data_IF_703138265513
#
_entry.id   IF_703138265513
#
_cell.length_a   1.000
_cell.length_b   1.000
_cell.length_c   1.000
_cell.angle_alpha   90.00
_cell.angle_beta   90.00
_cell.angle_gamma   90.00
#
_symmetry.space_group_name_H-M   'P 1'
#
loop_
_entity.id
_entity.type
_entity.pdbx_description
1 polymer ?
#
# COMPACT_ATOMS: atom_id res chain seq x y z
N UNK A 1 5.99 -34.76 6.74
CA UNK A 1 6.06 -33.95 8.03
C UNK A 1 6.75 -32.48 7.55
N UNK A 2 5.59 -31.85 6.93
CA UNK A 2 5.86 -30.37 6.41
C UNK A 2 4.87 -29.35 6.76
N UNK A 3 3.73 -29.74 7.49
CA UNK A 3 2.15 -29.39 7.78
C UNK A 3 2.48 -28.24 8.99
N UNK A 4 3.28 -28.55 9.94
CA UNK A 4 2.87 -27.83 11.37
C UNK A 4 3.61 -27.15 11.74
N UNK A 5 4.74 -26.68 11.06
CA UNK A 5 5.46 -25.10 10.59
C UNK A 5 4.93 -23.76 10.20
N UNK A 6 3.72 -24.02 9.00
CA UNK A 6 2.72 -22.76 8.72
C UNK A 6 1.80 -22.50 9.77
N UNK A 7 1.43 -23.02 10.28
CA UNK A 7 0.43 -23.13 11.41
C UNK A 7 0.69 -22.39 13.08
N UNK A 8 2.12 -22.38 13.24
CA UNK A 8 2.80 -21.56 14.01
C UNK A 8 3.36 -20.40 13.69
N UNK A 9 3.60 -20.27 12.28
CA UNK A 9 3.40 -18.47 12.01
C UNK A 9 2.25 -17.81 12.15
N UNK A 10 1.49 -18.33 11.85
CA UNK A 10 0.20 -17.50 11.21
C UNK A 10 -0.39 -17.27 12.81
N UNK A 11 0.12 -18.43 13.70
CA UNK A 11 -0.49 -17.89 14.94
C UNK A 11 0.36 -16.70 15.78
N UNK A 12 1.29 -16.10 15.30
CA UNK A 12 2.18 -15.88 15.92
C UNK A 12 1.87 -14.21 15.68
N UNK A 13 1.16 -14.72 14.29
CA UNK A 13 0.96 -13.27 13.31
C UNK A 13 -0.68 -12.77 14.09
N UNK A 14 -0.94 -13.53 14.31
CA UNK A 14 -2.55 -13.37 14.92
C UNK A 14 -2.14 -12.73 16.19
N UNK A 15 -1.53 -13.48 17.47
CA UNK A 15 -0.90 -13.06 18.39
C UNK A 15 -0.42 -11.38 18.53
N UNK A 16 0.04 -11.08 17.44
CA UNK A 16 0.99 -9.46 17.74
C UNK A 16 -0.36 -8.81 16.95
N UNK A 17 -0.93 -9.01 16.46
CA UNK A 17 -2.19 -8.18 15.84
C UNK A 17 -2.97 -8.31 16.91
N UNK A 18 -3.58 -9.28 17.49
CA UNK A 18 -4.25 -9.13 18.57
C UNK A 18 -4.33 -8.56 19.42
N UNK A 19 -2.64 -8.90 19.85
CA UNK A 19 -2.30 -7.87 21.11
C UNK A 19 -2.14 -6.11 21.12
N UNK A 20 -2.17 -5.85 19.37
CA UNK A 20 -1.64 -4.38 19.02
C UNK A 20 -3.26 -3.93 18.97
N UNK A 21 -3.80 -4.33 18.83
CA UNK A 21 -5.85 -4.16 18.78
C UNK A 21 -6.15 -4.27 20.18
N UNK A 22 -5.85 -4.63 21.32
CA UNK A 22 -6.24 -5.02 22.39
C UNK A 22 -5.53 -3.60 22.79
N UNK A 23 -4.60 -3.70 23.05
CA UNK A 23 -4.15 -2.30 23.87
C UNK A 23 -4.32 -1.01 23.09
N UNK A 24 -4.54 -1.00 21.72
CA UNK A 24 -5.73 0.24 21.30
C UNK A 24 -6.54 0.30 22.04
N UNK A 25 -7.54 -0.50 22.36
CA UNK A 25 -8.68 -1.02 22.83
C UNK A 25 -8.50 -0.25 24.18
N UNK A 26 -7.39 -1.16 25.04
CA UNK A 26 -7.57 -0.46 26.41
C UNK A 26 -7.31 0.88 26.44
N UNK A 27 -6.47 1.46 25.54
CA UNK A 27 -6.19 2.81 25.16
C UNK A 27 -7.32 3.61 25.75
N UNK A 28 -8.24 3.26 24.38
CA UNK A 28 -9.79 4.02 24.20
C UNK A 28 -10.76 3.75 26.15
N UNK A 29 -10.58 2.72 26.14
CA UNK A 29 -12.04 2.81 27.36
C UNK A 29 -10.96 3.12 28.53
N UNK A 30 -9.43 3.28 28.64
CA UNK A 30 -8.76 4.22 30.01
C UNK A 30 -9.09 5.61 29.44
N UNK A 31 -9.52 6.47 28.34
CA UNK A 31 -9.40 7.64 27.91
C UNK A 31 -10.95 8.02 28.17
N UNK A 32 -11.84 7.37 28.08
CA UNK A 32 -13.23 7.19 28.26
C UNK A 32 -13.66 7.47 29.85
N UNK A 33 -13.21 6.62 30.26
CA UNK A 33 -12.99 6.80 31.89
C UNK A 33 -12.70 8.33 32.06
N UNK A 34 -11.47 9.21 31.93
CA UNK A 34 -10.92 10.11 31.82
C UNK A 34 -11.51 11.27 31.16
N UNK A 35 -12.61 11.16 30.88
CA UNK A 35 -13.63 12.29 30.35
C UNK A 35 -12.55 13.17 29.36
N UNK A 36 -11.38 12.63 28.26
CA UNK A 36 -10.96 12.95 27.52
C UNK A 36 -11.76 13.21 26.13
N UNK A 37 -11.79 14.29 25.34
CA UNK A 37 -11.93 13.96 23.94
C UNK A 37 -12.00 12.97 23.21
N UNK A 38 -13.61 12.30 22.95
CA UNK A 38 -13.06 10.81 21.57
C UNK A 38 -12.38 11.55 20.57
N UNK A 39 -11.08 10.90 20.45
CA UNK A 39 -10.42 11.06 19.08
C UNK A 39 -11.42 10.59 17.99
N UNK A 40 -11.52 11.37 17.18
CA UNK A 40 -12.97 11.25 15.97
C UNK A 40 -11.99 9.65 15.51
N UNK A 41 -12.55 8.79 14.89
CA UNK A 41 -12.27 7.81 14.36
C UNK A 41 -11.38 7.68 13.29
N UNK A 42 -9.85 7.33 14.13
CA UNK A 42 -8.76 6.99 13.20
C UNK A 42 -9.62 6.70 11.68
N UNK A 43 -8.91 7.69 11.09
CA UNK A 43 -9.51 6.92 9.61
C UNK A 43 -8.89 6.09 9.44
N UNK A 44 -9.66 4.73 8.94
CA UNK A 44 -8.76 3.37 8.91
C UNK A 44 -7.32 3.51 8.14
N UNK A 45 -6.41 3.40 9.37
CA UNK A 45 -4.91 3.27 8.69
C UNK A 45 -5.07 2.12 7.42
N UNK A 46 -4.47 2.56 6.46
CA UNK A 46 -4.24 2.14 5.18
C UNK A 46 -3.50 0.85 5.33
N UNK A 47 -3.54 -0.35 5.49
CA UNK A 47 -2.39 -1.31 5.65
C UNK A 47 -2.38 -2.15 4.43
N UNK A 48 -1.34 -2.52 3.81
CA UNK A 48 -1.15 -3.17 2.66
C UNK A 48 -0.30 -4.60 3.32
N UNK A 49 -1.07 -5.87 3.47
CA UNK A 49 -0.54 -6.81 4.06
C UNK A 49 0.21 -7.72 3.13
N UNK A 50 1.64 -8.08 3.39
CA UNK A 50 2.26 -9.04 2.61
C UNK A 50 2.22 -10.37 3.17
N UNK A 51 1.68 -11.61 2.93
CA UNK A 51 1.80 -12.86 3.52
C UNK A 51 2.97 -13.98 2.89
N UNK A 52 3.98 -13.38 1.52
CA UNK A 52 4.78 -14.37 1.37
C UNK A 52 6.39 -13.96 2.06
N UNK A 53 6.31 -14.65 2.37
CA UNK A 53 8.15 -14.37 3.29
C UNK A 53 9.66 -14.97 2.69
N UNK A 54 9.42 -14.65 0.96
CA UNK A 54 10.15 -14.99 -0.05
C UNK A 54 10.92 -14.27 -0.26
N UNK A 55 10.44 -13.02 -0.28
CA UNK A 55 11.23 -11.54 -1.00
C UNK A 55 11.44 -10.62 -0.15
N UNK A 56 12.52 -10.24 0.44
CA UNK A 56 12.68 -9.12 1.63
C UNK A 56 12.27 -7.83 1.04
N UNK A 57 12.55 -7.74 -0.38
CA UNK A 57 12.05 -6.59 -1.11
C UNK A 57 10.89 -6.15 -1.47
N UNK A 58 10.21 -7.05 -1.36
CA UNK A 58 8.97 -6.72 -1.74
C UNK A 58 8.03 -6.04 -0.32
N UNK A 59 8.37 -6.44 0.66
CA UNK A 59 8.35 -5.75 2.13
C UNK A 59 8.47 -4.67 2.56
N UNK A 60 9.59 -4.11 1.95
CA UNK A 60 10.11 -2.46 2.12
C UNK A 60 9.68 -1.54 1.37
N UNK A 61 9.18 -2.54 -0.31
CA UNK A 61 8.41 -1.64 -0.81
C UNK A 61 6.63 -1.46 -0.43
N UNK A 62 6.53 -2.27 -0.18
CA UNK A 62 4.89 -1.70 0.45
C UNK A 62 4.92 -0.90 1.64
N UNK A 63 5.93 -1.49 1.96
CA UNK A 63 6.40 -0.14 3.46
C UNK A 63 6.38 1.04 2.88
N UNK A 64 6.88 1.05 2.18
CA UNK A 64 7.14 2.82 1.52
C UNK A 64 5.96 3.00 0.69
N UNK A 65 5.42 2.35 0.75
CA UNK A 65 3.69 2.42 -0.15
C UNK A 65 2.78 2.86 0.93
N UNK A 66 2.57 1.81 2.05
CA UNK A 66 2.01 2.41 3.03
C UNK A 66 2.02 3.82 3.48
N UNK A 67 3.51 4.05 3.79
CA UNK A 67 4.02 5.05 4.29
C UNK A 67 3.22 6.27 3.70
N UNK A 68 3.26 6.31 2.51
CA UNK A 68 3.31 7.41 1.17
C UNK A 68 1.88 7.56 1.16
N UNK A 69 1.07 6.49 1.04
CA UNK A 69 -0.02 6.31 0.89
C UNK A 69 -1.02 7.29 1.99
N UNK A 70 -0.02 6.99 3.41
CA UNK A 70 -1.33 7.41 4.73
C UNK A 70 -0.88 8.95 4.79
N UNK A 71 0.20 9.26 3.78
CA UNK A 71 0.56 10.95 3.86
C UNK A 71 -0.27 11.84 2.98
N UNK A 72 0.06 11.24 1.92
CA UNK A 72 -1.27 11.58 1.00
C UNK A 72 -2.73 11.56 1.41
N UNK A 73 -3.34 10.75 1.89
CA UNK A 73 -4.30 10.40 2.25
C UNK A 73 -4.62 11.85 3.24
N UNK A 74 -3.69 11.58 4.45
CA UNK A 74 -3.52 13.21 5.52
C UNK A 74 -3.88 14.45 4.78
N UNK A 75 -2.86 14.69 3.44
CA UNK A 75 -2.91 15.89 2.67
C UNK A 75 -4.70 16.43 1.45
N UNK A 76 -5.08 15.47 2.21
CA UNK A 76 -6.84 15.23 1.64
C UNK A 76 -6.94 14.52 0.07
N UNK A 77 -5.78 13.59 -0.57
CA UNK A 77 -5.66 13.27 -1.61
C UNK A 77 -6.47 11.76 -1.85
N UNK A 78 -7.46 11.83 -0.83
CA UNK A 78 -8.11 10.03 -0.92
C UNK A 78 -8.01 8.85 -2.12
N UNK A 79 -8.43 9.78 -3.06
CA UNK A 79 -8.84 9.04 -4.24
C UNK A 79 -7.50 8.52 -5.11
N UNK A 80 -6.52 9.64 -4.94
CA UNK A 80 -5.27 8.95 -5.83
C UNK A 80 -4.38 8.20 -4.55
N UNK A 81 -4.76 8.06 -3.39
CA UNK A 81 -3.92 7.02 -2.25
C UNK A 81 -4.75 5.42 -2.60
N UNK A 82 -6.15 5.78 -2.86
CA UNK A 82 -7.00 4.35 -2.54
C UNK A 82 -6.11 3.92 -3.94
N UNK A 83 -5.75 4.81 -5.01
CA UNK A 83 -5.96 4.36 -6.60
C UNK A 83 -4.33 3.31 -6.21
N UNK A 84 -3.27 4.11 -5.55
CA UNK A 84 -2.01 3.53 -5.42
C UNK A 84 -1.82 2.32 -4.10
N UNK A 85 -2.50 2.12 -3.32
CA UNK A 85 -3.05 0.80 -2.73
C UNK A 85 -3.04 0.14 -3.17
N UNK A 86 -4.38 0.32 -4.38
CA UNK A 86 -5.22 -0.82 -4.93
C UNK A 86 -4.19 -1.22 -5.65
N UNK A 87 -3.67 -0.78 -6.49
CA UNK A 87 -2.84 -0.95 -7.43
C UNK A 87 -1.00 -2.05 -6.96
N UNK A 88 -0.95 -1.67 -6.10
CA UNK A 88 -0.05 -2.32 -4.73
C UNK A 88 -0.27 -3.41 -4.59
N UNK A 89 -1.68 -3.70 -3.60
CA UNK A 89 -2.21 -4.70 -3.24
C UNK A 89 -2.13 -5.42 -4.33
N UNK A 90 -2.72 -5.47 -5.47
CA UNK A 90 -3.57 -6.35 -6.95
C UNK A 90 -1.96 -6.76 -6.82
N UNK A 91 -0.68 -6.12 -7.22
CA UNK A 91 0.37 -6.51 -7.83
C UNK A 91 1.20 -8.00 -6.82
N UNK A 92 0.62 -7.50 -5.63
CA UNK A 92 1.27 -8.44 -4.26
C UNK A 92 0.37 -9.35 -4.66
N UNK A 93 -0.93 -9.56 -4.65
CA UNK A 93 -1.97 -11.03 -4.79
C UNK A 93 -2.13 -11.59 -6.28
N UNK A 94 -1.64 -11.05 -7.09
CA UNK A 94 -1.63 -11.30 -8.65
C UNK A 94 -0.72 -12.50 -8.38
N UNK A 95 -1.43 -13.64 -8.93
CA UNK A 95 -0.73 -15.13 -9.17
C UNK A 95 -0.17 -15.47 -10.75
N UNK A 96 -0.41 -14.45 -11.76
CA UNK A 96 0.08 -14.28 -13.05
C UNK A 96 1.23 -13.61 -13.28
N UNK A 97 1.91 -12.75 -12.01
CA UNK A 97 3.20 -11.52 -12.13
C UNK A 97 4.20 -13.04 -11.30
N UNK A 98 5.19 -13.31 -12.30
CA UNK A 98 6.49 -13.50 -11.22
C UNK A 98 7.36 -12.86 -10.38
N UNK A 99 7.88 -12.97 -9.57
CA UNK A 99 8.40 -12.09 -8.29
C UNK A 99 9.65 -11.24 -8.86
N UNK A 100 10.07 -11.16 -10.38
CA UNK A 100 10.91 -10.03 -10.62
C UNK A 100 9.76 -9.29 -11.33
N UNK A 101 9.30 -9.31 -11.74
CA UNK A 101 8.14 -8.82 -12.03
C UNK A 101 6.95 -7.99 -10.90
N UNK A 102 6.90 -8.63 -9.73
CA UNK A 102 5.83 -7.82 -9.02
C UNK A 102 7.17 -6.63 -8.30
N UNK A 103 8.58 -7.14 -8.02
CA UNK A 103 9.51 -6.15 -7.19
C UNK A 103 9.68 -5.00 -8.12
N UNK A 104 9.49 -5.29 -9.69
CA UNK A 104 9.39 -3.90 -10.46
C UNK A 104 8.38 -2.78 -10.33
N UNK A 105 7.27 -3.59 -10.39
CA UNK A 105 5.91 -3.05 -10.33
C UNK A 105 5.52 -1.91 -9.18
N UNK A 106 5.69 -3.13 -7.99
CA UNK A 106 5.45 -2.55 -6.83
C UNK A 106 6.87 -1.29 -6.39
N UNK A 107 8.18 -1.41 -7.56
CA UNK A 107 9.19 -0.43 -7.06
C UNK A 107 8.22 1.21 -7.76
N UNK A 108 7.70 0.71 -8.98
CA UNK A 108 7.54 1.85 -10.12
C UNK A 108 6.14 2.74 -8.79
N UNK A 109 5.30 1.79 -8.24
CA UNK A 109 4.31 2.22 -7.67
C UNK A 109 4.81 2.95 -6.30
N UNK A 110 5.68 2.07 -6.00
CA UNK A 110 6.68 2.90 -4.60
C UNK A 110 7.06 4.81 -5.30
N UNK A 111 7.60 4.36 -5.87
CA UNK A 111 8.22 6.31 -7.01
C UNK A 111 7.07 6.82 -7.37
N UNK A 112 6.26 6.44 -7.60
CA UNK A 112 4.62 7.37 -7.86
C UNK A 112 4.33 7.84 -6.61
N UNK A 113 4.30 6.92 -5.27
CA UNK A 113 3.67 7.26 -4.35
C UNK A 113 4.44 8.37 -3.30
N UNK A 114 6.27 8.27 -3.42
CA UNK A 114 6.52 9.31 -3.25
C UNK A 114 6.56 10.73 -3.89
N UNK A 115 6.43 10.57 -5.58
CA UNK A 115 6.66 11.38 -6.13
C UNK A 115 4.65 12.46 -5.43
N UNK A 116 3.69 11.41 -5.19
CA UNK A 116 2.74 12.06 -4.72
C UNK A 116 2.65 12.99 -3.96
N UNK A 117 3.37 12.52 -2.69
CA UNK A 117 3.44 12.71 -1.33
C UNK A 117 4.98 14.09 -1.55
N UNK A 118 5.79 13.83 -2.36
CA UNK A 118 5.94 15.58 -2.51
C UNK A 118 5.26 16.52 -3.16
N UNK A 119 5.73 17.60 -2.62
CA UNK A 119 5.20 19.11 -2.68
C UNK A 119 5.43 19.32 -4.47
N UNK A 120 4.38 19.82 -5.32
CA UNK A 120 4.15 19.82 -6.38
C UNK A 120 5.50 20.58 -7.10
N UNK A 121 6.58 21.22 -6.79
CA UNK A 121 7.45 22.02 -7.30
C UNK A 121 8.76 21.36 -7.21
N UNK A 122 8.24 19.86 -6.32
CA UNK A 122 9.67 18.93 -6.34
C UNK A 122 9.63 17.58 -7.12
N UNK A 123 8.32 17.65 -8.20
CA UNK A 123 7.93 16.63 -8.79
C UNK A 123 8.82 16.83 -10.02
N UNK A 124 9.40 15.81 -10.85
CA UNK A 124 10.12 15.38 -11.95
C UNK A 124 9.02 14.74 -13.13
N UNK A 125 8.64 15.65 -13.38
CA UNK A 125 7.09 15.25 -14.90
C UNK A 125 7.71 14.35 -15.43
N UNK A 126 8.96 14.30 -16.39
CA UNK A 126 9.64 13.77 -17.38
C UNK A 126 9.63 12.18 -16.78
N UNK A 127 10.46 12.16 -15.60
CA UNK A 127 10.87 10.47 -14.46
C UNK A 127 9.04 9.77 -14.70
N UNK A 128 7.93 10.86 -14.14
CA UNK A 128 6.89 10.51 -13.94
C UNK A 128 5.86 10.13 -15.19
N UNK A 129 6.32 10.91 -15.75
CA UNK A 129 5.69 10.68 -17.75
C UNK A 129 6.28 8.89 -18.18
N UNK A 130 7.37 8.45 -17.61
CA UNK A 130 7.95 7.46 -18.22
C UNK A 130 7.47 6.31 -17.25
N UNK A 131 7.49 6.05 -15.93
CA UNK A 131 7.09 5.35 -15.08
C UNK A 131 5.44 4.96 -15.51
N UNK A 132 4.68 5.72 -15.74
CA UNK A 132 3.12 5.59 -16.11
C UNK A 132 3.01 4.97 -17.24
N UNK A 133 3.86 5.76 -18.67
CA UNK A 133 4.16 4.90 -19.44
C UNK A 133 4.16 3.75 -19.73
N UNK A 134 5.29 3.40 -18.75
CA UNK A 134 5.77 1.63 -18.58
C UNK A 134 5.31 0.62 -18.18
N UNK A 135 4.82 1.74 -16.73
CA UNK A 135 4.23 0.74 -15.60
C UNK A 135 3.13 -0.80 -16.64
N UNK A 136 2.54 -0.40 -18.03
CA UNK A 136 2.05 -1.49 -18.45
C UNK A 136 2.59 -2.30 -19.01
N UNK A 137 3.85 -2.71 -19.34
CA UNK A 137 4.84 -2.93 -19.91
C UNK A 137 5.05 -3.94 -18.94
N UNK A 138 5.30 -3.49 -17.51
CA UNK A 138 6.11 -4.17 -16.48
C UNK A 138 4.94 -5.56 -16.10
N UNK A 139 3.93 -5.02 -16.02
CA UNK A 139 2.28 -5.69 -15.35
C UNK A 139 1.71 -6.63 -16.32
N UNK A 140 2.44 -6.75 -17.70
CA UNK A 140 2.13 -7.72 -19.08
C UNK A 140 0.63 -8.44 -18.94
N UNK A 141 0.11 -9.35 -18.99
CA UNK A 141 -1.10 -9.40 -19.29
C UNK A 141 -1.65 -10.47 -17.97
N UNK A 142 -1.12 -9.80 -16.65
CA UNK A 142 -1.50 -9.68 -15.46
C UNK A 142 -2.95 -9.03 -15.69
N UNK A 143 -4.40 -9.59 -15.52
CA UNK A 143 -5.51 -9.41 -16.49
C UNK A 143 -5.68 -8.61 -15.03
N UNK A 144 -5.86 -9.27 -13.85
CA UNK A 144 -5.85 -8.61 -12.61
C UNK A 144 -5.50 -7.22 -12.20
N UNK A 145 -3.99 -6.97 -12.52
CA UNK A 145 -3.78 -5.63 -12.74
C UNK A 145 -3.63 -4.80 -13.96
N UNK A 146 -3.46 -5.22 -14.71
CA UNK A 146 -4.29 -4.15 -15.91
C UNK A 146 -5.59 -3.88 -15.66
N UNK A 147 -6.27 -4.42 -15.29
CA UNK A 147 -8.04 -4.30 -15.13
C UNK A 147 -7.94 -2.61 -13.93
N UNK A 148 -7.34 -2.82 -12.76
CA UNK A 148 -6.94 -2.10 -12.21
C UNK A 148 -6.26 -0.51 -12.43
N UNK A 149 -5.35 -0.83 -13.14
CA UNK A 149 -4.63 0.20 -13.89
C UNK A 149 -5.12 0.90 -15.18
N UNK A 150 -5.97 0.47 -15.77
CA UNK A 150 -7.07 1.47 -16.38
C UNK A 150 -7.91 2.20 -16.17
N UNK A 151 -8.54 1.49 -15.27
CA UNK A 151 -9.22 2.12 -13.98
C UNK A 151 -8.80 3.86 -13.38
N UNK A 152 -7.04 3.33 -12.33
CA UNK A 152 -6.43 4.18 -11.71
C UNK A 152 -5.96 5.00 -12.75
N UNK A 153 -5.33 4.74 -13.86
CA UNK A 153 -4.77 5.27 -14.44
C UNK A 153 -5.22 6.80 -14.71
N UNK A 154 -6.19 7.33 -15.03
CA UNK A 154 -6.71 8.52 -15.04
C UNK A 154 -6.74 9.78 -14.09
N UNK A 155 -7.14 8.92 -12.94
CA UNK A 155 -7.06 9.11 -11.57
C UNK A 155 -5.61 9.56 -11.49
N UNK A 156 -4.44 8.97 -11.41
CA UNK A 156 -2.96 9.23 -11.05
C UNK A 156 -2.35 10.19 -12.24
N UNK A 157 -2.73 10.08 -13.54
CA UNK A 157 -2.46 11.24 -14.60
C UNK A 157 -3.05 13.13 -14.14
N UNK A 158 -4.61 12.75 -13.65
CA UNK A 158 -5.16 13.89 -12.95
C UNK A 158 -4.47 14.66 -11.98
N UNK A 159 -4.14 13.74 -11.01
CA UNK A 159 -3.55 14.46 -9.74
C UNK A 159 -2.01 14.93 -10.52
N UNK A 160 -1.27 14.66 -10.95
CA UNK A 160 -0.06 14.82 -11.33
C UNK A 160 -0.65 16.21 -12.45
N UNK A 161 -1.35 15.92 -13.35
CA UNK A 161 -1.55 17.15 -14.42
C UNK A 161 -1.05 16.61 -16.02
N UNK A 162 -0.85 15.45 -15.92
CA UNK A 162 -0.26 14.69 -17.04
C UNK A 162 -1.24 14.31 -18.09
#
# INVERSE_FOLDING_TARGET
MWSSLKGRFIARQMDTIAANVYRDLELRLRRQDAGLPKEEPMKQGISLTVNNAANINLGSQVGMINAAVNVISQQGQSEVATAIRELGEAIVRSGAMQDHQKQEALQVIADIAKQAESKLEGRSSGTLKALIAGFPAIIGLAADVTTLWDKYAPVIRAFFGI
#
